data_IF_524414435616
#
_entry.id   IF_524414435616
#
_cell.length_a   1.000
_cell.length_b   1.000
_cell.length_c   1.000
_cell.angle_alpha   90.00
_cell.angle_beta   90.00
_cell.angle_gamma   90.00
#
_symmetry.space_group_name_H-M   'P 1'
#
loop_
_entity.id
_entity.type
_entity.pdbx_description
1 polymer ?
#
# COMPACT_ATOMS: atom_id res chain seq x y z
N UNK A 1 -3.40 -8.42 5.42
CA UNK A 1 -3.41 -7.08 5.66
C UNK A 1 -3.34 -6.39 4.09
N UNK A 2 -4.50 -5.97 3.72
CA UNK A 2 -4.85 -5.13 2.72
C UNK A 2 -4.48 -3.84 2.55
N UNK A 3 -3.47 -3.38 2.00
CA UNK A 3 -3.09 -2.00 1.61
C UNK A 3 -4.86 -2.02 0.42
N UNK A 4 -5.54 -1.49 1.35
CA UNK A 4 -6.85 -0.46 0.50
C UNK A 4 -5.94 0.82 -0.04
N UNK A 5 -5.10 0.74 -1.34
CA UNK A 5 -4.70 1.94 -2.05
C UNK A 5 -6.57 2.31 -1.90
N UNK A 6 -6.89 3.30 -1.47
CA UNK A 6 -8.63 3.94 -1.90
C UNK A 6 -8.45 4.58 -3.44
N UNK A 7 -8.99 4.84 -4.21
CA UNK A 7 -8.87 6.03 -5.02
C UNK A 7 -8.07 6.49 -5.67
N UNK A 8 -7.40 7.57 -4.75
CA UNK A 8 -6.23 8.71 -4.65
C UNK A 8 -5.27 7.90 -5.31
N UNK A 9 -4.78 6.62 -4.70
CA UNK A 9 -3.37 5.96 -5.51
C UNK A 9 -3.77 5.86 -6.89
N UNK A 10 -4.70 5.50 -7.86
CA UNK A 10 -4.76 5.05 -9.07
C UNK A 10 -4.38 6.11 -10.05
N UNK A 11 -4.59 7.37 -9.02
CA UNK A 11 -4.37 8.51 -10.24
C UNK A 11 -2.98 9.14 -10.48
N UNK A 12 -2.20 9.04 -9.49
CA UNK A 12 -0.85 9.52 -9.00
C UNK A 12 -0.04 8.14 -9.49
N UNK A 13 -0.33 6.81 -9.55
CA UNK A 13 0.39 6.09 -10.04
C UNK A 13 0.33 5.42 -11.34
N UNK A 14 -0.39 5.48 -12.02
CA UNK A 14 -0.97 5.27 -13.17
C UNK A 14 -2.14 3.98 -12.76
N UNK A 15 -2.38 3.19 -13.85
CA UNK A 15 -2.68 1.65 -14.01
C UNK A 15 -1.59 0.69 -14.20
N UNK A 16 -1.31 0.29 -12.55
CA UNK A 16 -0.66 -1.08 -12.61
C UNK A 16 -1.29 -2.47 -13.50
N UNK A 17 0.08 -3.15 -14.07
CA UNK A 17 -1.02 -4.49 -14.58
C UNK A 17 -1.49 -5.03 -13.64
N UNK A 18 -2.29 -6.20 -13.84
CA UNK A 18 -3.30 -7.22 -12.64
C UNK A 18 -2.25 -8.28 -12.39
N UNK A 19 -1.76 -8.43 -14.04
CA UNK A 19 -0.53 -9.35 -13.98
C UNK A 19 0.65 -9.19 -13.52
N UNK A 20 1.81 -9.94 -12.79
CA UNK A 20 3.09 -9.43 -13.43
C UNK A 20 3.48 -10.05 -15.03
N UNK A 21 4.23 -9.21 -15.58
CA UNK A 21 4.75 -9.20 -16.80
C UNK A 21 5.76 -10.27 -17.02
N UNK A 22 6.08 -11.39 -18.03
CA UNK A 22 6.98 -12.18 -18.23
C UNK A 22 8.01 -10.92 -18.67
N UNK A 23 9.25 -11.22 -17.70
CA UNK A 23 10.62 -10.73 -18.42
C UNK A 23 10.34 -9.37 -17.90
N UNK A 24 9.55 -9.38 -16.61
CA UNK A 24 9.54 -8.02 -16.03
C UNK A 24 11.05 -6.96 -15.79
N UNK A 25 12.04 -8.36 -15.04
CA UNK A 25 12.89 -7.59 -14.63
C UNK A 25 14.07 -6.45 -15.73
N UNK A 26 13.70 -6.70 -16.79
CA UNK A 26 14.28 -5.81 -18.08
C UNK A 26 13.29 -4.94 -18.79
N UNK A 27 12.05 -5.12 -18.15
CA UNK A 27 10.79 -4.10 -18.43
C UNK A 27 10.92 -3.01 -17.52
N UNK A 28 12.18 -1.72 -17.99
CA UNK A 28 12.27 -0.89 -16.94
C UNK A 28 11.12 0.34 -17.21
N UNK A 29 10.20 0.15 -17.76
CA UNK A 29 8.50 1.01 -18.14
C UNK A 29 7.50 0.71 -16.49
N UNK A 30 7.47 -1.34 -16.38
CA UNK A 30 6.60 -1.48 -15.75
C UNK A 30 7.59 -1.46 -14.57
N UNK A 31 9.19 -1.46 -14.02
CA UNK A 31 9.92 -1.21 -12.87
C UNK A 31 9.53 -0.13 -12.30
N UNK A 32 9.07 0.95 -13.30
CA UNK A 32 9.41 2.87 -13.03
C UNK A 32 7.75 2.55 -12.54
N UNK A 33 6.99 2.25 -12.95
CA UNK A 33 5.19 2.19 -12.07
C UNK A 33 5.58 1.33 -11.03
N UNK A 34 6.11 0.35 -10.77
CA UNK A 34 6.18 -0.59 -9.45
C UNK A 34 6.98 0.80 -8.13
N UNK A 35 8.05 0.63 -9.04
CA UNK A 35 8.44 1.65 -8.50
C UNK A 35 7.91 3.37 -7.28
N UNK A 36 7.30 3.82 -8.43
CA UNK A 36 6.07 4.70 -7.84
C UNK A 36 5.08 4.28 -7.14
N UNK A 37 4.56 3.15 -7.41
CA UNK A 37 3.45 2.79 -6.41
C UNK A 37 3.78 2.54 -5.14
N UNK A 38 4.85 1.61 -4.72
CA UNK A 38 5.75 1.52 -3.87
C UNK A 38 6.39 2.58 -3.22
N UNK A 39 7.21 3.15 -3.32
CA UNK A 39 8.13 3.94 -2.77
C UNK A 39 8.02 5.91 -2.88
N UNK A 40 7.13 5.81 -3.93
CA UNK A 40 6.82 7.34 -3.85
C UNK A 40 5.36 7.74 -3.36
N UNK A 41 4.45 6.97 -2.84
CA UNK A 41 3.23 7.32 -2.25
C UNK A 41 3.42 6.71 -1.08
N UNK A 42 3.10 7.96 -0.15
CA UNK A 42 2.88 7.87 1.44
C UNK A 42 1.51 8.21 1.86
N UNK A 43 0.93 7.08 3.02
CA UNK A 43 0.04 7.31 3.58
C UNK A 43 0.15 7.84 5.05
N UNK A 44 -0.30 9.39 4.58
CA UNK A 44 0.15 9.87 6.15
C UNK A 44 -0.87 9.82 7.26
N UNK A 45 -2.24 9.82 6.86
CA UNK A 45 -3.07 9.99 7.95
C UNK A 45 -4.12 8.63 7.41
N UNK A 46 -4.67 7.66 8.39
CA UNK A 46 -5.60 6.68 7.82
C UNK A 46 -5.37 5.27 8.73
N UNK A 47 -6.08 4.07 8.36
CA UNK A 47 -5.85 3.36 9.31
C UNK A 47 -5.38 1.67 8.45
N UNK A 48 -4.59 0.48 8.85
CA UNK A 48 -4.75 -0.32 8.57
C UNK A 48 -5.82 -1.23 9.40
N UNK A 49 -6.05 -2.26 8.28
CA UNK A 49 -7.47 -3.09 9.17
C UNK A 49 -6.84 -4.55 8.93
N UNK A 50 -6.73 -5.45 9.94
CA UNK A 50 -6.65 -6.78 9.88
C UNK A 50 -7.94 -7.18 9.54
N UNK A 51 -8.06 -7.98 8.37
CA UNK A 51 -8.99 -8.79 7.58
C UNK A 51 -9.37 -9.62 8.39
N UNK A 52 -8.95 -10.41 9.32
CA UNK A 52 -9.48 -11.44 9.96
C UNK A 52 -10.00 -11.14 11.06
N UNK A 53 -9.22 -10.11 12.03
CA UNK A 53 -10.14 -10.04 13.39
C UNK A 53 -10.71 -8.41 13.60
N UNK A 54 -11.02 -7.76 12.11
CA UNK A 54 -11.28 -6.51 12.24
C UNK A 54 -10.42 -5.42 13.00
N UNK A 55 -8.97 -5.66 13.68
CA UNK A 55 -8.66 -5.06 14.68
C UNK A 55 -7.79 -4.01 13.42
N UNK A 56 -7.90 -2.53 14.31
CA UNK A 56 -7.23 -1.09 13.57
C UNK A 56 -6.26 -0.68 14.12
N UNK A 57 -4.95 -0.45 12.41
CA UNK A 57 -4.10 -0.18 13.22
C UNK A 57 -3.84 0.88 12.92
N UNK A 58 -4.24 2.56 13.77
CA UNK A 58 -3.87 4.23 13.32
C UNK A 58 -2.52 4.15 12.81
N UNK A 59 -2.70 5.15 11.39
CA UNK A 59 -1.42 5.80 10.77
C UNK A 59 -1.23 6.92 10.99
N UNK A 60 -0.55 7.33 11.89
CA UNK A 60 -0.53 9.18 12.06
C UNK A 60 0.81 9.72 11.98
N UNK A 61 1.22 10.76 10.76
CA UNK A 61 2.06 11.17 10.66
C UNK A 61 3.29 10.14 9.55
N UNK A 62 2.33 9.20 8.95
CA UNK A 62 2.98 8.72 8.43
C UNK A 62 3.84 7.46 8.68
N UNK A 63 3.52 7.31 9.92
CA UNK A 63 3.96 6.45 10.87
C UNK A 63 2.55 5.54 11.63
N UNK A 64 2.58 4.15 11.26
CA UNK A 64 1.53 3.31 11.64
C UNK A 64 2.10 2.84 13.31
N UNK A 65 0.73 2.63 13.73
CA UNK A 65 1.02 2.04 15.01
C UNK A 65 0.70 0.71 15.04
N UNK A 66 1.31 -0.21 15.62
CA UNK A 66 1.08 -1.58 15.37
C UNK A 66 1.00 -2.63 16.69
N UNK A 67 0.92 -1.43 17.73
CA UNK A 67 1.13 -2.29 19.12
C UNK A 67 -0.36 -2.78 19.09
N UNK A 68 0.10 -4.02 19.82
CA UNK A 68 -1.60 -4.86 20.16
C UNK A 68 -1.68 -3.96 21.80
N UNK A 69 -2.38 -3.86 22.68
CA UNK A 69 -2.78 -4.07 23.97
C UNK A 69 -3.91 -5.29 24.50
N UNK A 70 -2.81 -5.65 25.19
CA UNK A 70 -3.32 -7.23 25.99
C UNK A 70 -4.31 -7.10 26.54
N UNK A 71 -5.23 -5.73 26.95
CA UNK A 71 -6.62 -5.64 27.57
C UNK A 71 -7.88 -5.39 26.42
N UNK A 72 -7.21 -5.49 25.53
CA UNK A 72 -8.16 -5.62 23.67
C UNK A 72 -8.44 -6.60 22.91
#
# INVERSE_FOLDING_TARGET
MNVVVLTVGADHVGKLPEIIPEGYEENEEFLRQVHKALLELDVIEGSLICPETGREFPIHNGIPNMLVNEGE
#
